data_IF_672506150963
#
_entry.id   IF_672506150963
#
_cell.length_a   1.000
_cell.length_b   1.000
_cell.length_c   1.000
_cell.angle_alpha   90.00
_cell.angle_beta   90.00
_cell.angle_gamma   90.00
#
_symmetry.space_group_name_H-M   'P 1'
#
loop_
_entity.id
_entity.type
_entity.pdbx_description
1 polymer ?
#
# COMPACT_ATOMS: atom_id res chain seq x y z
N UNK A 1 -17.85 -39.02 -13.83
CA UNK A 1 -16.05 -39.20 -13.87
C UNK A 1 -15.72 -38.56 -14.53
N UNK A 2 -15.63 -37.57 -15.73
CA UNK A 2 -14.73 -36.86 -16.36
C UNK A 2 -14.76 -35.66 -14.85
N UNK A 3 -16.01 -35.28 -14.59
CA UNK A 3 -15.80 -34.32 -13.63
C UNK A 3 -15.05 -34.64 -12.33
N UNK A 4 -15.04 -35.74 -11.63
CA UNK A 4 -14.70 -36.35 -10.87
C UNK A 4 -12.84 -35.85 -10.86
N UNK A 5 -12.50 -36.85 -12.07
CA UNK A 5 -10.93 -36.60 -12.65
C UNK A 5 -10.69 -35.08 -12.87
N UNK A 6 -11.72 -34.12 -12.93
CA UNK A 6 -11.05 -32.76 -13.35
C UNK A 6 -10.59 -32.40 -11.77
N UNK A 7 -12.15 -32.54 -11.14
CA UNK A 7 -11.95 -32.50 -9.57
C UNK A 7 -10.73 -32.70 -9.12
N UNK A 8 -9.96 -34.03 -9.15
CA UNK A 8 -9.23 -34.58 -8.18
C UNK A 8 -7.32 -33.96 -8.71
N UNK A 9 -7.79 -33.61 -10.21
CA UNK A 9 -6.40 -33.23 -10.61
C UNK A 9 -6.46 -32.12 -10.02
N UNK A 10 -7.51 -31.27 -9.81
CA UNK A 10 -7.34 -30.01 -9.45
C UNK A 10 -6.98 -30.05 -7.74
N UNK A 11 -7.64 -30.55 -6.91
CA UNK A 11 -7.28 -30.69 -5.82
C UNK A 11 -5.42 -31.34 -5.60
N UNK A 12 -4.94 -31.94 -6.79
CA UNK A 12 -3.70 -32.85 -6.80
C UNK A 12 -2.25 -30.78 -6.79
N UNK A 13 -3.06 -30.03 -8.17
CA UNK A 13 -2.69 -29.17 -8.27
C UNK A 13 -2.56 -28.12 -7.42
N UNK A 14 -3.63 -28.04 -5.99
CA UNK A 14 -3.43 -27.34 -4.91
C UNK A 14 -3.15 -27.86 -4.12
N UNK A 15 -2.77 -29.15 -4.17
CA UNK A 15 -1.70 -29.80 -2.73
C UNK A 15 -0.31 -29.71 -3.33
N UNK A 16 -0.06 -29.65 -4.49
CA UNK A 16 1.41 -28.83 -5.12
C UNK A 16 1.41 -27.61 -4.74
N UNK A 17 0.51 -26.68 -4.96
CA UNK A 17 0.34 -25.43 -4.89
C UNK A 17 0.57 -25.10 -2.97
N UNK A 18 0.29 -26.17 -2.48
CA UNK A 18 0.28 -25.69 -0.69
C UNK A 18 1.97 -26.12 -0.13
N UNK A 19 2.62 -27.14 -1.13
CA UNK A 19 3.92 -27.96 -0.87
C UNK A 19 4.58 -26.48 -1.52
N UNK A 20 4.57 -25.55 -2.23
CA UNK A 20 5.30 -24.51 -2.70
C UNK A 20 5.25 -23.78 -1.77
N UNK A 21 4.23 -23.34 -1.29
CA UNK A 21 3.94 -22.72 -0.04
C UNK A 21 5.00 -23.19 0.92
N UNK A 22 4.72 -24.15 1.46
CA UNK A 22 5.76 -24.42 2.36
C UNK A 22 7.37 -24.40 1.85
N UNK A 23 7.66 -24.69 0.68
CA UNK A 23 8.98 -23.96 0.13
C UNK A 23 9.44 -22.65 0.53
N UNK A 24 8.26 -22.11 0.06
CA UNK A 24 8.23 -20.64 -0.09
C UNK A 24 9.22 -19.97 1.37
N UNK A 25 8.22 -20.56 2.10
CA UNK A 25 8.70 -20.10 3.76
C UNK A 25 10.08 -20.86 4.26
N UNK A 26 10.57 -21.77 3.38
CA UNK A 26 12.18 -22.04 3.98
C UNK A 26 13.26 -21.19 2.96
N UNK A 27 12.57 -21.11 1.97
CA UNK A 27 13.38 -19.50 0.85
C UNK A 27 13.70 -18.22 1.94
N UNK A 28 12.26 -17.95 1.97
CA UNK A 28 12.28 -16.36 2.99
C UNK A 28 13.17 -16.52 3.95
N UNK A 29 13.09 -18.00 5.21
CA UNK A 29 14.05 -17.95 5.79
C UNK A 29 15.59 -17.74 5.51
N UNK A 30 15.98 -18.10 4.30
CA UNK A 30 17.26 -17.82 3.87
C UNK A 30 17.58 -16.51 3.74
N UNK A 31 16.46 -15.86 2.95
CA UNK A 31 16.92 -14.84 2.42
C UNK A 31 16.87 -13.77 3.93
N UNK A 32 18.29 -13.72 4.36
CA UNK A 32 18.58 -13.64 6.31
C UNK A 32 17.71 -12.32 6.17
N UNK A 33 17.26 -12.17 7.63
CA UNK A 33 16.17 -11.05 8.29
C UNK A 33 16.55 -10.00 6.80
N UNK A 34 15.29 -9.73 6.19
CA UNK A 34 15.19 -8.40 6.39
C UNK A 34 15.58 -7.11 6.99
N UNK A 35 16.56 -6.89 7.32
CA UNK A 35 16.96 -5.83 8.81
C UNK A 35 16.00 -4.72 8.24
N UNK A 36 14.66 -4.37 8.17
CA UNK A 36 14.01 -3.06 8.39
C UNK A 36 15.04 -2.37 9.78
N UNK A 37 15.33 -1.41 8.52
CA UNK A 37 15.89 -0.12 10.04
C UNK A 37 14.64 -0.19 11.01
N UNK A 38 15.49 -0.41 12.08
CA UNK A 38 14.79 -0.66 13.52
C UNK A 38 14.30 0.80 13.69
N UNK A 39 12.98 1.05 12.81
CA UNK A 39 12.03 2.46 13.81
C UNK A 39 12.04 1.92 14.78
N UNK A 40 12.85 2.88 15.80
CA UNK A 40 12.45 3.21 17.13
C UNK A 40 11.11 3.05 17.60
N UNK A 41 10.84 2.20 18.33
CA UNK A 41 8.95 2.13 18.35
C UNK A 41 8.69 2.50 19.82
N UNK A 42 7.86 3.14 19.81
CA UNK A 42 7.28 4.26 21.34
C UNK A 42 6.46 2.57 21.85
N UNK A 43 6.49 2.61 23.18
CA UNK A 43 5.56 1.81 23.59
C UNK A 43 5.16 2.57 25.40
N UNK A 44 3.53 2.87 24.75
CA UNK A 44 3.31 3.82 26.40
C UNK A 44 1.82 2.49 26.51
N UNK A 45 1.28 2.79 27.67
CA UNK A 45 0.27 1.38 28.40
C UNK A 45 -0.79 2.15 28.11
N UNK A 46 -1.58 2.18 27.07
CA UNK A 46 -2.96 2.34 26.41
C UNK A 46 -3.22 1.24 25.88
N UNK A 47 -4.49 0.33 26.09
CA UNK A 47 -4.59 -0.62 24.81
C UNK A 47 -6.60 0.03 24.94
N UNK A 48 -6.87 -0.35 23.72
CA UNK A 48 -8.16 -0.21 23.21
C UNK A 48 -9.33 -0.97 23.28
N UNK A 49 -8.90 -2.05 23.76
CA UNK A 49 -9.38 -3.76 23.57
C UNK A 49 -9.11 -3.94 22.27
N UNK A 50 -10.72 -4.32 21.35
CA UNK A 50 -10.38 -5.29 20.63
C UNK A 50 -10.90 -4.49 19.29
N UNK A 51 -10.34 -4.51 17.76
CA UNK A 51 -10.60 -3.93 16.63
C UNK A 51 -12.12 -3.40 16.82
N UNK A 52 -12.96 -4.79 17.02
CA UNK A 52 -14.65 -3.97 16.86
C UNK A 52 -15.20 -3.32 18.19
N UNK A 53 -14.33 -3.31 19.48
CA UNK A 53 -15.11 -2.64 20.60
C UNK A 53 -14.43 -0.40 19.59
N UNK A 54 -13.30 -0.61 19.43
CA UNK A 54 -12.79 0.53 18.22
C UNK A 54 -13.55 1.04 17.29
N UNK A 55 -14.19 0.36 16.05
CA UNK A 55 -15.54 0.37 15.85
C UNK A 55 -16.46 0.73 15.66
N UNK A 56 -16.90 0.19 17.21
CA UNK A 56 -18.43 0.72 18.14
C UNK A 56 -18.13 2.00 18.89
N UNK A 57 -16.61 2.55 19.52
CA UNK A 57 -16.35 3.48 20.07
C UNK A 57 -16.41 4.79 18.69
N UNK A 58 -15.62 4.57 17.67
CA UNK A 58 -15.76 5.13 16.24
C UNK A 58 -16.45 5.63 16.18
N UNK A 59 -17.66 4.73 15.73
CA UNK A 59 -19.19 5.14 15.25
C UNK A 59 -19.77 6.10 16.68
N UNK A 60 -19.53 6.07 17.59
CA UNK A 60 -20.63 6.30 19.00
C UNK A 60 -20.13 8.33 19.01
N UNK A 61 -18.52 8.38 18.85
CA UNK A 61 -17.84 9.34 18.72
C UNK A 61 -18.42 10.52 17.88
N UNK A 62 -18.43 9.60 16.48
CA UNK A 62 -19.12 10.55 15.17
C UNK A 62 -20.66 10.77 15.19
N UNK A 63 -21.20 9.68 15.90
CA UNK A 63 -22.49 10.20 16.17
C UNK A 63 -22.96 9.46 15.18
N UNK A 64 -23.23 8.06 14.14
CA UNK A 64 -23.23 7.38 13.66
C UNK A 64 -24.28 6.16 14.17
N UNK A 65 -25.38 6.11 13.82
CA UNK A 65 -26.21 4.81 14.28
C UNK A 65 -26.56 3.66 13.28
N UNK A 66 -26.03 2.85 14.34
CA UNK A 66 -26.26 1.78 12.92
C UNK A 66 -27.40 1.24 12.46
N UNK A 67 -27.20 0.45 10.88
CA UNK A 67 -28.51 0.57 10.45
C UNK A 67 -28.44 1.14 8.79
N UNK A 68 -29.19 0.95 7.92
CA UNK A 68 -29.12 1.23 6.68
C UNK A 68 -30.26 2.72 6.60
N UNK A 69 -29.67 3.70 6.57
CA UNK A 69 -30.13 4.97 5.47
C UNK A 69 -30.25 5.25 4.56
N UNK A 70 -31.12 5.60 3.91
CA UNK A 70 -31.01 6.27 2.26
C UNK A 70 -30.29 7.22 1.92
N UNK A 71 -30.58 8.39 3.39
CA UNK A 71 -29.55 9.80 3.74
C UNK A 71 -29.32 9.55 5.11
N UNK A 72 -27.91 9.88 5.16
CA UNK A 72 -26.85 9.55 6.41
C UNK A 72 -27.52 11.28 7.12
N UNK A 73 -27.90 11.18 8.18
CA UNK A 73 -28.17 12.29 8.98
C UNK A 73 -27.17 13.61 9.13
N UNK A 74 -27.49 14.78 8.35
CA UNK A 74 -27.09 15.64 8.74
C UNK A 74 -25.74 16.14 9.53
N UNK A 75 -24.87 16.52 9.41
CA UNK A 75 -23.83 16.81 10.82
C UNK A 75 -23.77 18.02 10.41
N UNK A 76 -24.50 18.89 9.79
CA UNK A 76 -24.46 20.65 9.57
C UNK A 76 -24.27 21.69 10.78
N UNK A 77 -25.19 21.11 11.95
CA UNK A 77 -25.32 21.51 13.25
C UNK A 77 -24.23 21.49 14.20
N UNK A 78 -22.96 20.58 13.71
CA UNK A 78 -22.04 20.70 14.32
C UNK A 78 -21.13 21.47 13.86
N UNK A 79 -21.03 22.19 13.12
CA UNK A 79 -20.26 23.17 12.15
C UNK A 79 -19.94 24.62 13.34
N UNK A 80 -20.84 24.89 14.29
CA UNK A 80 -21.44 25.76 15.08
C UNK A 80 -20.16 25.45 16.27
N UNK A 81 -19.84 24.11 16.56
CA UNK A 81 -18.44 23.57 17.64
C UNK A 81 -17.45 23.47 16.42
N UNK A 82 -16.93 23.74 14.85
CA UNK A 82 -15.76 23.99 14.51
C UNK A 82 -14.59 24.64 14.95
N UNK A 83 -13.87 24.13 15.81
CA UNK A 83 -12.22 24.95 16.76
C UNK A 83 -11.86 25.59 16.04
N UNK A 84 -11.08 27.08 16.43
CA UNK A 84 -10.14 27.81 16.00
C UNK A 84 -8.81 26.93 16.41
N UNK A 85 -7.94 27.17 15.46
CA UNK A 85 -6.37 26.74 15.87
C UNK A 85 -5.91 27.24 17.42
N UNK A 86 -6.50 28.18 17.72
CA UNK A 86 -6.09 28.81 19.45
C UNK A 86 -6.44 28.11 20.24
N UNK A 87 -7.82 27.35 19.76
CA UNK A 87 -8.11 26.58 21.41
C UNK A 87 -8.14 25.03 21.30
N UNK A 88 -7.00 24.67 19.97
CA UNK A 88 -6.57 23.85 20.26
C UNK A 88 -5.38 23.12 21.07
N UNK A 89 -5.54 22.95 21.88
CA UNK A 89 -4.12 22.71 23.36
C UNK A 89 -3.40 21.69 22.35
N UNK A 90 -1.61 22.00 22.58
CA UNK A 90 -0.41 20.77 22.00
C UNK A 90 -0.85 19.74 22.85
N UNK A 91 -0.26 18.65 21.73
CA UNK A 91 -0.27 17.35 22.42
C UNK A 91 1.21 16.52 22.06
N UNK A 92 1.38 15.41 22.62
CA UNK A 92 2.09 14.50 22.54
C UNK A 92 1.91 13.09 21.68
N UNK A 93 3.34 12.80 21.16
CA UNK A 93 2.89 11.57 21.05
C UNK A 93 2.04 10.27 21.81
N UNK A 94 2.30 10.23 22.75
CA UNK A 94 1.84 9.40 23.77
C UNK A 94 0.56 9.71 24.14
N UNK A 95 0.04 10.54 23.68
CA UNK A 95 -1.48 11.11 24.09
C UNK A 95 -2.55 10.24 22.92
N UNK A 96 -1.80 10.29 21.86
CA UNK A 96 -2.42 9.77 20.94
C UNK A 96 -2.16 7.77 20.31
N UNK A 97 -1.46 7.77 20.97
CA UNK A 97 -0.45 6.09 21.38
C UNK A 97 -1.89 5.92 21.68
N UNK A 98 -2.20 4.33 21.15
CA UNK A 98 -2.88 3.14 21.38
C UNK A 98 -2.75 1.92 20.72
N UNK A 99 -3.55 0.72 21.20
CA UNK A 99 -3.26 -0.65 20.86
C UNK A 99 -4.49 -0.85 20.54
N UNK A 100 -4.66 -2.23 19.82
CA UNK A 100 -5.93 -2.95 20.13
C UNK A 100 -5.58 -4.28 19.27
N UNK A 101 -6.55 -5.57 19.84
CA UNK A 101 -6.22 -6.60 19.36
C UNK A 101 -7.00 -7.04 18.00
N UNK A 102 -6.62 -7.64 17.02
CA UNK A 102 -7.08 -8.42 16.37
C UNK A 102 -7.40 -9.88 16.47
N UNK A 103 -8.91 -10.30 16.68
CA UNK A 103 -9.04 -12.18 17.52
C UNK A 103 -8.76 -12.98 16.25
N UNK A 104 -7.51 -12.96 15.71
CA UNK A 104 -7.60 -13.77 14.50
C UNK A 104 -7.10 -15.30 15.01
N UNK A 105 -6.44 -15.39 16.27
CA UNK A 105 -6.16 -16.29 16.43
C UNK A 105 -7.32 -17.46 17.65
N UNK A 106 -8.23 -16.41 18.40
CA UNK A 106 -8.85 -16.48 19.05
C UNK A 106 -10.50 -16.84 18.65
N UNK A 107 -10.84 -16.23 17.32
CA UNK A 107 -11.93 -16.29 16.99
C UNK A 107 -12.25 -17.13 15.65
N UNK A 108 -12.74 -17.95 15.54
CA UNK A 108 -12.79 -18.65 13.71
C UNK A 108 -13.39 -17.87 12.79
N UNK A 109 -14.47 -17.18 13.35
CA UNK A 109 -15.37 -16.28 12.16
C UNK A 109 -14.47 -15.04 12.19
N UNK A 110 -13.52 -14.73 12.52
CA UNK A 110 -12.84 -13.57 12.36
C UNK A 110 -11.60 -14.15 11.25
N UNK A 111 -10.77 -15.19 11.98
CA UNK A 111 -10.31 -16.14 11.48
C UNK A 111 -10.49 -16.42 9.66
N UNK A 112 -11.72 -17.26 9.20
CA UNK A 112 -12.46 -17.39 8.34
C UNK A 112 -12.37 -15.97 7.21
N UNK A 113 -12.66 -15.00 7.76
CA UNK A 113 -12.51 -13.52 6.86
C UNK A 113 -11.04 -13.20 6.66
N UNK A 114 -10.27 -13.53 7.45
CA UNK A 114 -8.43 -13.10 7.55
C UNK A 114 -7.92 -14.22 6.87
N UNK A 115 -8.19 -15.30 6.63
CA UNK A 115 -6.94 -16.08 6.14
C UNK A 115 -7.71 -16.70 4.53
N UNK A 116 -7.02 -16.55 3.66
CA UNK A 116 -7.24 -17.10 2.03
C UNK A 116 -6.86 -18.68 2.12
N UNK A 117 -7.38 -19.38 1.33
CA UNK A 117 -7.43 -21.03 0.96
C UNK A 117 -6.16 -21.62 1.13
N UNK A 118 -5.11 -20.80 0.83
CA UNK A 118 -3.63 -21.20 0.83
C UNK A 118 -3.28 -21.02 2.30
N UNK A 119 -3.74 -20.78 3.27
CA UNK A 119 -3.54 -20.36 4.66
C UNK A 119 -2.35 -19.48 4.91
N UNK A 120 -2.86 -18.10 3.97
CA UNK A 120 -1.94 -17.09 4.25
C UNK A 120 -2.85 -15.99 4.81
N UNK A 121 -2.41 -15.12 5.71
CA UNK A 121 -3.01 -13.95 5.79
C UNK A 121 -3.38 -12.74 4.89
N UNK A 122 -4.52 -12.17 4.63
CA UNK A 122 -5.26 -11.38 3.50
C UNK A 122 -4.66 -10.00 3.68
N UNK A 123 -3.65 -10.07 3.69
CA UNK A 123 -2.80 -8.38 3.54
C UNK A 123 -4.03 -7.10 3.12
N UNK A 124 -4.65 -7.52 2.25
CA UNK A 124 -5.77 -6.32 2.02
C UNK A 124 -6.44 -6.46 3.05
N UNK A 125 -7.18 -7.05 4.04
CA UNK A 125 -8.07 -7.46 5.48
C UNK A 125 -7.02 -6.78 6.15
N UNK A 126 -5.83 -6.92 6.51
CA UNK A 126 -5.21 -5.82 7.19
C UNK A 126 -5.01 -4.76 7.19
N UNK A 127 -4.61 -4.16 5.90
CA UNK A 127 -4.76 -2.97 4.92
C UNK A 127 -6.17 -2.11 5.31
N UNK A 128 -7.44 -2.82 5.47
CA UNK A 128 -8.69 -2.29 5.32
C UNK A 128 -8.67 -2.30 7.24
N UNK A 129 -8.94 -2.49 8.25
CA UNK A 129 -8.45 -2.64 9.54
C UNK A 129 -7.38 -1.13 9.84
N UNK A 130 -6.04 -1.79 9.52
CA UNK A 130 -5.75 -0.24 9.72
C UNK A 130 -5.58 1.34 9.08
N UNK A 131 -6.79 0.96 8.38
CA UNK A 131 -7.06 2.66 8.00
C UNK A 131 -8.31 2.59 8.82
N UNK A 132 -8.94 2.44 9.69
CA UNK A 132 -9.92 2.23 10.36
C UNK A 132 -8.60 2.94 11.65
N UNK A 133 -8.11 2.07 12.01
CA UNK A 133 -7.36 2.20 12.92
C UNK A 133 -6.31 3.24 12.86
N UNK A 134 -6.20 3.99 12.17
CA UNK A 134 -5.51 5.38 11.80
C UNK A 134 -6.05 6.07 12.03
N UNK A 135 -7.48 6.20 11.57
CA UNK A 135 -8.60 7.15 12.05
C UNK A 135 -9.06 7.43 13.37
N UNK A 136 -8.89 6.04 14.56
CA UNK A 136 -9.06 5.77 15.77
C UNK A 136 -7.95 6.60 16.14
N UNK A 137 -6.61 6.76 16.02
CA UNK A 137 -5.62 7.16 16.34
C UNK A 137 -5.64 8.55 16.34
N UNK A 138 -6.09 8.96 15.01
CA UNK A 138 -6.55 10.54 14.93
C UNK A 138 -7.29 10.80 16.17
N UNK A 139 -8.40 10.16 16.18
CA UNK A 139 -9.52 10.72 17.27
C UNK A 139 -8.66 10.47 18.92
N UNK A 140 -8.12 9.67 18.99
CA UNK A 140 -7.57 9.89 19.78
C UNK A 140 -6.61 10.95 20.22
N UNK A 141 -6.07 11.69 18.85
CA UNK A 141 -5.10 12.94 19.31
C UNK A 141 -5.93 14.08 18.89
N UNK A 142 -6.95 14.13 18.51
CA UNK A 142 -7.97 15.31 18.63
C UNK A 142 -8.27 15.69 20.44
N UNK A 143 -7.92 17.20 20.92
CA UNK A 143 -9.02 17.17 21.92
C UNK A 143 -8.98 18.62 22.03
N UNK A 144 -10.87 18.66 21.95
CA UNK A 144 -11.67 19.97 22.20
C UNK A 144 -12.09 20.27 23.64
N UNK A 145 -11.82 20.71 24.30
CA UNK A 145 -11.74 21.07 25.58
C UNK A 145 -12.90 21.86 25.84
N UNK A 146 -13.86 22.56 24.42
CA UNK A 146 -14.69 23.48 25.02
C UNK A 146 -16.18 22.81 23.90
N UNK A 147 -15.98 21.55 23.79
CA UNK A 147 -16.47 20.91 23.34
C UNK A 147 -17.78 19.86 24.46
N UNK A 148 -19.30 20.67 24.33
CA UNK A 148 -20.09 20.36 25.39
C UNK A 148 -20.29 18.60 24.92
N UNK A 149 -20.60 18.29 26.48
CA UNK A 149 -20.62 16.55 26.85
C UNK A 149 -21.80 15.77 25.99
N UNK A 150 -21.36 14.86 25.35
CA UNK A 150 -22.31 13.92 24.62
C UNK A 150 -22.92 14.59 23.21
N UNK A 151 -22.18 15.84 22.77
CA UNK A 151 -21.85 16.18 21.20
C UNK A 151 -21.25 15.33 20.38
N UNK A 152 -21.36 15.23 19.49
CA UNK A 152 -20.17 14.39 18.36
C UNK A 152 -18.93 15.17 18.16
N UNK A 153 -17.90 14.09 17.48
CA UNK A 153 -17.01 15.16 16.85
C UNK A 153 -17.10 16.10 15.61
N UNK A 154 -17.03 16.80 15.68
CA UNK A 154 -17.13 17.85 14.53
C UNK A 154 -16.31 17.35 13.42
N UNK A 155 -15.76 16.73 13.32
CA UNK A 155 -14.38 16.35 12.43
C UNK A 155 -14.93 14.67 11.34
N UNK A 156 -14.55 14.90 10.41
CA UNK A 156 -14.32 13.87 9.46
C UNK A 156 -12.81 13.80 9.17
N UNK A 157 -12.45 12.14 9.61
CA UNK A 157 -11.39 11.89 9.14
C UNK A 157 -11.06 11.38 7.63
N UNK A 158 -10.31 11.42 6.95
CA UNK A 158 -10.38 11.20 5.37
C UNK A 158 -8.89 10.42 5.24
N UNK A 159 -8.45 9.15 4.73
CA UNK A 159 -7.15 8.79 4.42
C UNK A 159 -6.62 9.79 2.99
N UNK A 160 -6.05 10.24 2.93
CA UNK A 160 -5.13 10.90 2.30
C UNK A 160 -4.47 10.39 1.27
N UNK A 161 -3.68 9.34 1.56
CA UNK A 161 -2.20 8.74 1.62
C UNK A 161 -1.68 7.58 2.31
N UNK A 162 -1.41 6.10 1.97
CA UNK A 162 -0.56 5.56 2.21
C UNK A 162 1.05 5.47 2.02
N UNK A 163 1.54 6.17 2.47
CA UNK A 163 2.86 6.50 1.92
C UNK A 163 3.67 5.43 2.07
N UNK A 164 3.94 4.41 2.78
CA UNK A 164 4.28 3.21 2.80
C UNK A 164 3.90 1.73 3.66
N UNK A 165 3.72 0.85 3.22
CA UNK A 165 3.38 -0.27 4.08
C UNK A 165 4.14 -1.26 3.80
N UNK A 166 5.17 -2.13 5.01
CA UNK A 166 6.11 -3.21 4.83
C UNK A 166 5.18 -4.43 5.51
N UNK A 167 5.32 -5.48 5.05
CA UNK A 167 4.73 -6.56 4.96
C UNK A 167 6.02 -7.91 5.74
N UNK A 168 5.77 -8.92 6.16
CA UNK A 168 6.73 -9.93 6.36
C UNK A 168 5.48 -11.13 6.51
N UNK A 169 4.72 -11.11 5.60
CA UNK A 169 3.77 -12.22 5.08
C UNK A 169 3.71 -13.38 5.34
N UNK A 170 4.87 -14.50 5.42
CA UNK A 170 5.38 -15.64 5.65
C UNK A 170 5.58 -15.62 6.41
N UNK A 171 5.59 -14.32 7.75
CA UNK A 171 6.04 -14.81 9.50
C UNK A 171 4.20 -13.89 10.03
N UNK A 172 3.22 -14.17 9.63
CA UNK A 172 1.68 -14.00 10.28
C UNK A 172 1.42 -15.51 10.40
N UNK A 173 1.10 -15.63 11.75
CA UNK A 173 0.54 -17.06 11.95
C UNK A 173 -0.81 -17.19 12.02
N UNK A 174 -1.40 -17.83 11.55
CA UNK A 174 -3.32 -17.62 11.46
C UNK A 174 -3.95 -17.70 12.86
N UNK A 175 -3.18 -18.78 13.51
CA UNK A 175 -3.88 -19.04 15.01
C UNK A 175 -3.18 -18.50 16.05
N UNK A 176 -2.62 -17.23 15.99
CA UNK A 176 -2.52 -16.13 17.25
C UNK A 176 -2.97 -14.69 16.90
N UNK A 177 -3.37 -14.06 17.93
CA UNK A 177 -4.40 -12.73 17.61
C UNK A 177 -2.91 -11.92 17.31
N UNK A 178 -3.61 -10.82 16.38
CA UNK A 178 -2.43 -10.06 16.01
C UNK A 178 -2.89 -8.48 16.82
N UNK A 179 -1.62 -7.58 17.67
CA UNK A 179 -1.77 -6.63 17.75
C UNK A 179 -1.11 -5.77 17.27
N UNK A 180 -1.59 -4.43 16.96
CA UNK A 180 -2.08 -3.09 16.27
C UNK A 180 -1.87 -2.56 17.43
N UNK A 181 -0.63 -1.28 16.75
CA UNK A 181 -0.23 -0.59 17.66
C UNK A 181 -0.02 1.05 17.33
N UNK A 182 -0.21 2.21 17.24
CA UNK A 182 0.54 3.07 16.57
C UNK A 182 -0.25 4.63 17.56
N UNK A 183 0.49 5.79 16.96
CA UNK A 183 0.36 7.01 17.41
C UNK A 183 0.38 8.10 16.09
N UNK A 184 0.50 9.27 16.48
CA UNK A 184 0.44 10.37 15.60
C UNK A 184 1.75 10.83 15.53
N UNK A 185 2.54 11.03 14.20
CA UNK A 185 4.00 10.69 14.38
C UNK A 185 4.29 12.50 13.88
N UNK A 186 3.02 13.31 13.44
CA UNK A 186 3.54 14.33 12.53
C UNK A 186 1.70 15.24 12.53
N UNK A 187 2.16 16.24 12.84
CA UNK A 187 0.63 17.30 12.75
C UNK A 187 1.22 18.39 11.34
N UNK A 188 0.55 18.68 10.38
CA UNK A 188 0.01 20.19 9.51
C UNK A 188 -0.85 20.55 10.58
N UNK A 189 -1.32 21.82 9.50
CA UNK A 189 -2.42 22.22 10.20
C UNK A 189 -3.81 21.57 9.99
N UNK A 190 -3.97 21.12 9.23
CA UNK A 190 -5.43 19.95 9.26
C UNK A 190 -5.17 17.95 8.51
N UNK A 191 -3.69 18.32 8.82
CA UNK A 191 -3.27 16.76 8.15
C UNK A 191 -2.45 16.35 9.67
N UNK A 192 -2.55 14.47 9.83
CA UNK A 192 -1.91 13.76 11.04
C UNK A 192 -1.33 12.62 10.00
N UNK A 193 0.13 12.40 10.16
CA UNK A 193 0.82 11.56 9.49
C UNK A 193 0.72 10.38 10.90
N UNK A 194 0.56 8.87 10.55
CA UNK A 194 -0.21 7.84 12.02
C UNK A 194 1.03 7.19 11.33
N UNK A 195 1.68 6.72 12.07
CA UNK A 195 2.62 5.36 12.38
C UNK A 195 1.99 4.40 12.90
N UNK A 196 2.19 3.31 12.19
CA UNK A 196 1.55 2.03 13.27
C UNK A 196 2.13 0.54 12.69
N UNK A 197 2.27 -0.06 13.52
CA UNK A 197 3.34 -1.21 13.94
C UNK A 197 1.77 -2.30 14.40
N UNK A 198 2.23 -3.44 13.35
CA UNK A 198 1.33 -4.78 14.01
C UNK A 198 2.33 -5.98 14.49
N UNK A 199 1.53 -6.25 15.09
CA UNK A 199 2.78 -7.54 15.76
C UNK A 199 2.06 -8.81 16.02
N UNK A 200 2.95 -9.72 16.63
CA UNK A 200 2.17 -11.05 16.96
C UNK A 200 3.31 -12.04 17.86
N UNK A 201 2.89 -12.07 19.28
CA UNK A 201 3.97 -12.68 20.02
C UNK A 201 4.88 -11.81 20.05
N UNK A 202 4.73 -10.40 20.03
CA UNK A 202 6.12 -9.08 20.45
C UNK A 202 7.10 -9.36 19.45
N UNK A 203 6.52 -9.95 18.29
CA UNK A 203 7.32 -10.02 16.95
C UNK A 203 6.86 -9.03 16.04
N UNK A 204 7.66 -7.72 15.55
CA UNK A 204 7.26 -6.81 14.30
C UNK A 204 7.09 -7.74 13.50
N UNK A 205 5.54 -7.31 12.77
CA UNK A 205 5.24 -8.01 11.49
C UNK A 205 5.21 -7.24 10.21
N UNK A 206 4.75 -5.43 10.48
CA UNK A 206 4.07 -4.77 9.67
C UNK A 206 4.69 -3.48 10.16
N UNK A 207 4.51 -2.65 9.55
CA UNK A 207 4.76 -1.39 9.58
C UNK A 207 4.12 -0.01 8.45
N UNK A 208 3.24 0.42 9.21
CA UNK A 208 2.74 1.35 8.15
C UNK A 208 2.48 2.86 8.28
N UNK A 209 2.34 4.18 7.23
CA UNK A 209 2.28 4.82 7.37
C UNK A 209 1.31 5.79 6.64
N UNK A 210 0.45 6.17 7.47
CA UNK A 210 -0.75 6.94 6.65
C UNK A 210 -0.52 8.10 7.10
N UNK A 211 -1.39 8.69 6.35
CA UNK A 211 -1.80 10.31 5.83
C UNK A 211 -3.13 10.83 6.39
N UNK A 212 -3.67 11.15 7.32
CA UNK A 212 -4.97 11.32 7.71
C UNK A 212 -5.46 12.89 7.74
N UNK A 213 -6.43 13.19 6.68
CA UNK A 213 -6.77 14.70 6.82
C UNK A 213 -8.11 15.06 7.68
N UNK A 214 -7.96 15.61 8.60
CA UNK A 214 -9.25 16.26 9.28
C UNK A 214 -10.09 17.18 8.49
N UNK A 215 -11.09 17.33 8.55
CA UNK A 215 -11.88 17.93 7.39
C UNK A 215 -13.23 17.99 8.20
N UNK A 216 -14.05 19.44 8.18
CA UNK A 216 -15.47 19.41 9.08
C UNK A 216 -16.23 18.71 9.15
N UNK A 217 -17.24 18.82 10.00
CA UNK A 217 -17.94 17.71 10.42
C UNK A 217 -19.19 17.43 8.37
N UNK A 218 -18.87 18.08 8.27
CA UNK A 218 -20.02 17.82 6.96
C UNK A 218 -18.46 18.07 5.41
N UNK A 219 -17.24 17.71 5.40
CA UNK A 219 -16.34 17.74 4.58
C UNK A 219 -16.52 18.74 4.05
N UNK A 220 -16.77 19.55 3.65
CA UNK A 220 -16.85 21.08 2.69
C UNK A 220 -15.32 21.63 2.93
N UNK A 221 -14.48 21.57 4.26
CA UNK A 221 -13.64 22.31 4.50
C UNK A 221 -12.78 21.51 4.82
N UNK A 222 -11.29 22.16 4.87
CA UNK A 222 -10.47 21.57 6.22
C UNK A 222 -10.21 21.84 7.47
N UNK A 223 -10.48 20.94 8.42
CA UNK A 223 -10.80 21.59 10.05
C UNK A 223 -9.25 21.33 10.93
N UNK A 224 -8.85 22.37 11.58
CA UNK A 224 -7.16 22.26 12.16
C UNK A 224 -7.37 21.36 13.15
N UNK A 225 -6.31 20.90 13.80
CA UNK A 225 -5.89 19.67 14.63
C UNK A 225 -5.15 20.16 15.74
N UNK A 226 -4.79 19.35 16.74
CA UNK A 226 -3.89 19.76 17.78
C UNK A 226 -2.97 19.47 17.44
N UNK A 227 -1.66 20.68 17.50
CA UNK A 227 -0.29 20.46 16.87
C UNK A 227 0.77 19.66 17.60
N UNK A 228 1.39 18.81 17.38
CA UNK A 228 2.37 17.89 17.43
C UNK A 228 3.34 18.59 18.47
N UNK A 229 3.57 18.47 20.20
CA UNK A 229 4.88 18.62 20.35
C UNK A 229 5.48 17.22 20.73
N UNK A 230 6.70 16.85 20.57
CA UNK A 230 7.68 16.19 21.02
C UNK A 230 8.00 15.79 22.77
N UNK A 231 7.55 15.06 23.35
CA UNK A 231 7.43 14.78 24.51
C UNK A 231 9.08 14.94 25.52
N UNK A 232 9.78 13.61 24.15
CA UNK A 232 11.25 13.31 24.95
C UNK A 232 12.20 12.94 23.59
N UNK A 233 13.21 12.33 24.06
CA UNK A 233 14.25 12.30 22.79
C UNK A 233 13.84 11.68 21.72
N UNK A 234 13.29 10.58 21.87
CA UNK A 234 12.73 9.78 21.47
C UNK A 234 11.70 10.01 20.20
N UNK A 235 10.83 10.69 20.72
CA UNK A 235 9.46 11.60 19.63
C UNK A 235 10.18 12.82 19.10
N UNK A 236 11.52 13.22 19.82
CA UNK A 236 11.86 14.36 18.70
C UNK A 236 12.47 13.71 17.44
N UNK A 237 13.68 12.61 17.73
CA UNK A 237 14.04 11.74 16.35
C UNK A 237 12.71 11.53 15.84
N UNK A 238 11.79 10.53 16.22
CA UNK A 238 10.74 10.58 15.19
C UNK A 238 9.90 11.57 14.54
N UNK A 239 9.52 12.20 15.35
CA UNK A 239 9.39 13.83 14.94
C UNK A 239 10.12 14.03 13.56
N UNK A 240 11.37 14.27 13.83
CA UNK A 240 12.29 14.87 12.54
C UNK A 240 12.56 13.96 11.80
N UNK A 241 12.21 12.82 11.68
CA UNK A 241 12.12 11.79 10.63
C UNK A 241 10.72 11.77 9.66
N UNK A 242 9.94 11.80 10.27
CA UNK A 242 8.33 12.46 9.60
C UNK A 242 8.09 13.50 9.27
N UNK A 243 8.76 14.70 9.88
CA UNK A 243 9.15 15.89 9.21
C UNK A 243 9.78 16.07 7.59
N UNK A 244 10.70 15.10 7.63
CA UNK A 244 11.38 14.96 6.38
C UNK A 244 10.75 14.04 5.01
N UNK A 245 9.77 13.36 5.44
CA UNK A 245 8.62 12.29 4.47
C UNK A 245 7.60 13.75 4.64
N UNK A 246 7.08 14.73 5.45
CA UNK A 246 6.52 15.43 4.62
C UNK A 246 6.94 16.93 3.95
N UNK A 247 8.31 16.98 4.06
CA UNK A 247 8.84 17.49 2.81
C UNK A 247 8.90 17.00 1.40
N UNK A 248 9.10 15.64 1.45
CA UNK A 248 9.23 14.82 0.48
C UNK A 248 8.22 14.91 -0.26
N UNK A 249 7.17 14.61 0.67
CA UNK A 249 5.62 14.53 0.18
C UNK A 249 5.41 15.82 -0.56
N UNK A 250 5.58 17.60 -0.24
CA UNK A 250 5.40 18.81 -0.79
C UNK A 250 6.19 18.25 -1.79
N UNK A 251 7.41 18.23 -2.36
CA UNK A 251 7.96 18.34 -3.23
C UNK A 251 7.36 17.48 -4.44
N UNK A 252 7.17 16.18 -4.48
CA UNK A 252 6.61 15.19 -5.03
C UNK A 252 4.72 15.97 -5.47
N UNK A 253 4.37 16.51 -4.94
CA UNK A 253 3.10 17.25 -5.02
C UNK A 253 3.26 18.31 -5.71
N UNK A 254 4.32 19.43 -5.85
CA UNK A 254 4.71 20.74 -6.55
C UNK A 254 4.94 19.91 -8.06
N UNK A 255 6.03 18.75 -8.21
CA UNK A 255 6.39 17.96 -9.08
C UNK A 255 5.98 16.33 -9.11
N UNK A 256 4.74 16.24 -9.87
CA UNK A 256 4.19 14.66 -9.93
C UNK A 256 4.84 14.25 -11.20
N UNK A 257 5.16 12.99 -10.81
CA UNK A 257 6.00 12.07 -11.43
C UNK A 257 5.51 11.81 -13.01
N UNK A 258 4.24 12.06 -13.27
CA UNK A 258 3.61 11.70 -14.36
C UNK A 258 4.30 13.34 -15.18
N UNK A 259 4.85 14.59 -14.92
CA UNK A 259 5.17 15.61 -15.03
C UNK A 259 6.13 15.64 -15.21
N UNK A 260 7.17 14.52 -15.07
CA UNK A 260 8.43 14.70 -15.09
C UNK A 260 9.21 13.53 -16.17
N UNK A 261 9.39 14.33 -17.06
CA UNK A 261 10.36 12.99 -18.19
C UNK A 261 11.16 12.28 -17.76
N UNK A 262 11.77 10.95 -18.41
CA UNK A 262 12.61 9.73 -18.46
C UNK A 262 13.87 10.83 -18.47
N UNK A 263 14.50 10.58 -17.25
CA UNK A 263 16.19 10.68 -16.89
C UNK A 263 17.27 10.29 -18.21
N UNK A 264 17.93 10.68 -19.00
CA UNK A 264 18.86 9.81 -19.57
C UNK A 264 19.45 9.01 -19.56
N UNK A 265 19.54 7.84 -18.80
CA UNK A 265 19.49 6.44 -18.14
C UNK A 265 18.00 5.58 -18.34
N UNK A 266 16.91 6.73 -17.69
CA UNK A 266 15.67 5.79 -18.59
C UNK A 266 15.27 5.88 -19.71
N UNK A 267 15.95 6.51 -20.75
CA UNK A 267 15.60 7.10 -21.96
C UNK A 267 16.61 5.52 -22.49
N UNK A 268 18.05 5.15 -21.96
CA UNK A 268 18.12 4.42 -22.90
C UNK A 268 17.76 2.85 -22.43
N UNK A 269 16.78 2.57 -21.09
CA UNK A 269 16.46 1.47 -20.78
C UNK A 269 15.55 1.47 -21.75
N UNK A 270 14.73 2.37 -21.78
CA UNK A 270 13.44 2.01 -23.23
C UNK A 270 13.86 1.93 -24.60
N UNK A 271 14.93 2.79 -24.84
CA UNK A 271 15.63 2.35 -25.95
C UNK A 271 16.31 0.65 -25.85
N UNK A 272 16.66 0.31 -24.86
CA UNK A 272 17.07 -0.92 -24.72
C UNK A 272 15.54 -2.19 -24.79
N UNK A 273 14.80 -1.55 -24.23
CA UNK A 273 13.73 -2.78 -24.33
C UNK A 273 13.18 -2.28 -26.00
N UNK A 274 13.10 -1.67 -26.60
CA UNK A 274 12.86 -1.38 -27.86
C UNK A 274 13.66 -2.08 -28.69
N UNK A 275 15.38 -1.92 -28.89
CA UNK A 275 15.67 -2.66 -29.36
C UNK A 275 15.52 -4.42 -29.33
N UNK A 276 15.24 -4.47 -28.42
CA UNK A 276 15.04 -6.50 -27.97
C UNK A 276 13.68 -6.90 -28.06
N UNK A 277 12.55 -6.12 -28.49
CA UNK A 277 11.67 -6.24 -28.90
C UNK A 277 11.32 -6.18 -30.77
N UNK A 278 12.15 -5.49 -31.23
CA UNK A 278 11.93 -5.29 -32.87
C UNK A 278 12.48 -6.47 -33.60
N UNK A 279 11.50 -7.17 -34.07
CA UNK A 279 11.92 -8.00 -35.44
C UNK A 279 13.25 -7.54 -36.18
N UNK A 280 13.95 -8.82 -36.04
CA UNK A 280 15.24 -8.50 -37.48
C UNK A 280 15.17 -8.89 -38.75
N UNK A 281 14.05 -8.98 -38.87
CA UNK A 281 13.57 -9.77 -40.33
C UNK A 281 12.23 -8.97 -40.64
N UNK A 282 12.97 -8.15 -42.31
CA UNK A 282 12.45 -7.06 -42.75
C UNK A 282 11.55 -5.98 -42.44
N UNK A 283 11.39 -5.41 -43.78
CA UNK A 283 10.97 -3.49 -43.77
C UNK A 283 9.27 -3.46 -43.17
N UNK A 284 9.24 -4.52 -41.95
CA UNK A 284 7.56 -4.72 -41.51
C UNK A 284 8.41 -4.62 -39.75
N UNK A 285 7.71 -3.33 -39.34
CA UNK A 285 7.93 -3.06 -37.63
C UNK A 285 6.93 -3.91 -36.87
N UNK A 286 7.04 -5.31 -37.59
CA UNK A 286 6.41 -5.84 -36.03
C UNK A 286 7.16 -6.16 -34.76
N UNK A 287 6.56 -6.11 -33.63
CA UNK A 287 6.92 -6.30 -32.38
C UNK A 287 6.89 -8.09 -31.76
N UNK A 288 8.73 -8.24 -31.56
CA UNK A 288 8.72 -9.82 -31.44
C UNK A 288 9.06 -10.03 -29.86
N UNK A 289 8.30 -10.92 -29.18
CA UNK A 289 8.93 -11.07 -28.06
C UNK A 289 10.20 -11.90 -27.36
N UNK A 290 10.94 -11.38 -27.35
CA UNK A 290 12.34 -12.11 -26.80
C UNK A 290 11.66 -13.36 -25.97
N UNK A 291 12.78 -14.29 -26.04
CA UNK A 291 12.39 -15.94 -25.08
C UNK A 291 12.21 -15.45 -23.31
N UNK A 292 10.93 -15.73 -22.74
CA UNK A 292 11.26 -16.15 -21.23
C UNK A 292 10.45 -14.25 -21.47
N UNK A 293 10.16 -13.74 -21.98
CA UNK A 293 9.35 -12.69 -21.51
C UNK A 293 7.89 -12.39 -21.85
N UNK A 294 7.33 -11.53 -21.33
CA UNK A 294 5.44 -11.76 -21.44
C UNK A 294 5.17 -9.77 -21.93
N UNK A 295 4.34 -10.04 -22.61
CA UNK A 295 4.07 -8.36 -22.66
C UNK A 295 2.91 -7.93 -21.91
N UNK A 296 3.41 -6.62 -21.28
CA UNK A 296 2.59 -6.16 -20.02
C UNK A 296 1.32 -5.56 -20.48
N UNK A 297 0.31 -5.57 -22.07
CA UNK A 297 -0.81 -5.39 -21.95
C UNK A 297 -1.40 -6.89 -21.77
N UNK A 298 -0.97 -8.13 -22.00
CA UNK A 298 -1.92 -9.28 -21.80
C UNK A 298 -1.24 -9.84 -19.72
N UNK A 299 -0.73 -8.75 -19.25
CA UNK A 299 -1.05 -9.45 -17.88
C UNK A 299 -2.72 -8.60 -17.45
N UNK A 300 -3.13 -8.03 -18.00
CA UNK A 300 -3.91 -7.04 -17.86
C UNK A 300 -5.12 -7.47 -16.71
N UNK A 301 -5.83 -7.32 -15.87
CA UNK A 301 -6.83 -8.21 -15.13
C UNK A 301 -7.77 -6.75 -14.78
N UNK A 302 -9.09 -6.65 -14.72
CA UNK A 302 -9.83 -5.82 -14.83
C UNK A 302 -10.91 -6.50 -13.96
N UNK A 303 -11.05 -5.65 -13.15
CA UNK A 303 -12.31 -6.18 -11.50
C UNK A 303 -13.55 -4.99 -11.91
N UNK A 304 -14.77 -4.87 -11.92
CA UNK A 304 -15.31 -3.93 -11.85
C UNK A 304 -16.50 -4.61 -10.52
N UNK A 305 -16.83 -3.34 -9.72
CA UNK A 305 -17.56 -3.52 -8.28
C UNK A 305 -18.33 -2.31 -8.41
N UNK A 306 -19.78 -2.87 -7.73
CA UNK A 306 -20.60 -2.32 -7.70
C UNK A 306 -20.52 -2.05 -5.88
N UNK A 307 -20.29 -0.44 -5.40
CA UNK A 307 -20.27 -0.55 -4.33
C UNK A 307 -21.41 -0.34 -3.21
N UNK A 308 -21.39 -0.94 -2.06
CA UNK A 308 -22.81 -0.82 -1.59
C UNK A 308 -22.80 0.26 -0.12
N UNK A 309 -24.14 0.48 0.56
CA UNK A 309 -24.11 1.65 1.42
C UNK A 309 -23.07 1.16 3.03
N UNK A 310 -23.13 0.14 3.04
CA UNK A 310 -21.67 -0.52 4.11
C UNK A 310 -20.42 -0.42 3.83
N UNK A 311 -20.15 0.18 2.65
CA UNK A 311 -18.70 0.33 2.18
C UNK A 311 -18.52 1.68 2.03
N UNK A 312 -19.54 2.59 2.65
CA UNK A 312 -19.29 4.32 2.72
C UNK A 312 -18.78 4.42 3.84
N UNK A 313 -18.30 5.43 4.17
CA UNK A 313 -17.52 6.44 4.88
C UNK A 313 -19.22 7.48 5.43
N UNK A 314 -18.82 8.08 6.23
CA UNK A 314 -19.51 9.05 6.86
C UNK A 314 -19.64 10.36 6.16
N UNK A 315 -19.51 10.80 4.87
CA UNK A 315 -18.94 11.35 4.07
C UNK A 315 -19.45 10.94 2.70
N UNK A 316 -20.53 9.86 2.82
CA UNK A 316 -21.26 9.27 2.19
C UNK A 316 -20.06 9.01 0.20
N UNK A 317 -19.33 8.76 0.59
CA UNK A 317 -18.36 7.92 -0.11
C UNK A 317 -17.48 6.61 -0.05
N UNK A 318 -17.39 5.58 -0.62
CA UNK A 318 -15.92 4.76 -0.33
C UNK A 318 -15.03 4.60 0.19
N UNK A 319 -15.61 4.16 1.57
CA UNK A 319 -14.28 4.00 2.19
C UNK A 319 -12.54 3.86 1.78
N UNK A 320 -11.29 4.48 2.05
CA UNK A 320 -10.37 4.40 1.67
C UNK A 320 -9.80 2.63 1.96
N UNK A 321 -9.77 2.41 2.97
CA UNK A 321 -9.39 0.33 3.43
C UNK A 321 -10.11 -0.61 2.32
N UNK A 322 -11.31 -0.48 2.16
CA UNK A 322 -12.18 -0.81 1.18
C UNK A 322 -11.53 -0.65 -0.25
N UNK A 323 -11.36 0.16 -0.45
CA UNK A 323 -10.54 0.20 -1.96
C UNK A 323 -9.12 -0.14 -2.17
N UNK A 324 -8.48 0.24 -1.20
CA UNK A 324 -7.43 -1.02 -1.08
C UNK A 324 -7.38 -2.35 -1.09
N UNK A 325 -7.69 -2.93 -0.13
CA UNK A 325 -8.51 -4.02 0.18
C UNK A 325 -8.79 -4.62 -1.37
N UNK A 326 -9.83 -4.41 -2.26
CA UNK A 326 -9.87 -4.49 -3.65
C UNK A 326 -8.72 -4.14 -4.45
N UNK A 327 -8.59 -3.57 -4.61
CA UNK A 327 -6.98 -3.05 -5.46
C UNK A 327 -5.91 -4.45 -5.22
N UNK A 328 -5.66 -4.65 -4.14
CA UNK A 328 -4.85 -5.82 -3.63
C UNK A 328 -5.26 -6.97 -3.78
N UNK A 329 -6.43 -7.72 -3.66
CA UNK A 329 -7.48 -8.67 -4.23
C UNK A 329 -6.93 -8.75 -5.40
N UNK A 330 -7.19 -7.70 -6.50
CA UNK A 330 -6.93 -7.79 -8.46
C UNK A 330 -5.84 -7.47 -8.30
N UNK A 331 -4.51 -7.02 -7.44
CA UNK A 331 -3.09 -6.89 -8.11
C UNK A 331 -2.74 -8.49 -7.59
N UNK A 332 -3.20 -9.25 -6.46
CA UNK A 332 -2.95 -10.42 -6.31
C UNK A 332 -3.35 -11.82 -7.58
N UNK A 333 -4.32 -11.41 -8.05
CA UNK A 333 -4.72 -12.11 -9.13
C UNK A 333 -3.91 -12.25 -10.55
N UNK A 334 -3.90 -10.86 -10.50
CA UNK A 334 -2.67 -10.54 -11.77
C UNK A 334 -1.46 -11.19 -11.61
N UNK A 335 -0.55 -11.00 -10.32
CA UNK A 335 0.24 -11.44 -9.88
C UNK A 335 0.20 -12.93 -10.26
N UNK A 336 -0.57 -13.56 -9.66
CA UNK A 336 -0.49 -15.10 -9.39
C UNK A 336 -0.59 -15.61 -10.71
N UNK A 337 -1.68 -15.02 -11.83
CA UNK A 337 -1.90 -15.20 -12.83
C UNK A 337 -0.45 -15.64 -14.07
N UNK A 338 0.23 -14.68 -13.61
CA UNK A 338 1.55 -14.39 -13.94
C UNK A 338 2.91 -15.29 -13.78
N UNK A 339 2.62 -15.51 -12.33
CA UNK A 339 3.75 -16.26 -11.96
C UNK A 339 3.49 -18.07 -11.52
N UNK A 340 2.21 -18.19 -11.88
CA UNK A 340 1.85 -19.41 -11.66
C UNK A 340 1.63 -19.89 -10.23
N UNK A 341 1.89 -19.19 -9.43
CA UNK A 341 1.62 -19.55 -7.76
C UNK A 341 1.31 -18.31 -6.57
N UNK A 342 1.03 -18.98 -5.73
CA UNK A 342 0.51 -17.71 -4.80
C UNK A 342 1.41 -16.52 -5.03
N UNK A 343 0.69 -15.39 -4.66
CA UNK A 343 1.52 -14.36 -4.78
C UNK A 343 2.04 -13.78 -3.03
N UNK A 344 3.07 -12.81 -2.42
CA UNK A 344 2.89 -12.56 -1.18
C UNK A 344 3.38 -11.29 -1.21
N UNK A 345 2.33 -10.51 -0.59
CA UNK A 345 2.68 -8.69 -0.75
C UNK A 345 3.84 -8.95 0.35
N UNK A 346 5.10 -8.03 -0.17
CA UNK A 346 5.83 -7.13 0.87
C UNK A 346 5.99 -6.07 0.80
N UNK A 347 5.94 -5.16 0.31
CA UNK A 347 5.71 -3.95 -0.23
C UNK A 347 4.67 -3.08 -0.81
N UNK A 348 3.83 -2.14 -0.12
CA UNK A 348 2.86 -1.15 -0.62
C UNK A 348 3.80 0.50 -0.41
N UNK A 349 3.28 0.97 -1.36
CA UNK A 349 3.71 2.45 -1.30
C UNK A 349 3.19 3.23 -2.45
N UNK A 350 3.31 4.72 -2.20
CA UNK A 350 2.79 5.37 -2.90
C UNK A 350 1.06 5.45 -3.23
N UNK A 351 0.26 5.23 -2.28
CA UNK A 351 -1.26 4.90 -2.37
C UNK A 351 -2.27 6.46 -2.45
N UNK A 352 -2.46 7.17 -3.54
CA UNK A 352 -2.54 8.20 -2.83
C UNK A 352 -4.18 8.10 -3.59
N UNK A 353 -5.03 8.43 -2.56
CA UNK A 353 -6.73 8.77 -2.96
C UNK A 353 -6.35 10.45 -3.54
N UNK A 354 -6.76 10.77 -5.00
CA UNK A 354 -7.11 11.65 -5.45
C UNK A 354 -8.42 12.49 -5.66
N UNK A 355 -9.10 11.36 -5.49
CA UNK A 355 -10.54 12.18 -5.64
C UNK A 355 -11.31 11.21 -4.72
N UNK A 356 -12.22 11.08 -3.97
CA UNK A 356 -12.89 10.79 -3.19
C UNK A 356 -14.18 9.53 -4.53
N UNK A 357 -14.46 8.48 -4.32
CA UNK A 357 -15.38 7.79 -4.82
C UNK A 357 -16.87 7.50 -4.21
N UNK A 358 -17.98 8.76 -4.75
CA UNK A 358 -19.06 8.25 -5.02
C UNK A 358 -19.82 6.83 -4.72
N UNK A 359 -20.91 6.67 -3.82
CA UNK A 359 -21.13 5.87 -3.55
C UNK A 359 -21.76 5.17 -4.76
N UNK A 360 -22.66 5.87 -5.42
CA UNK A 360 -23.73 5.59 -6.46
C UNK A 360 -22.33 5.36 -8.08
N UNK A 361 -21.51 5.23 -7.36
CA UNK A 361 -20.24 5.07 -8.97
C UNK A 361 -20.10 3.43 -8.47
N UNK A 362 -19.98 3.37 -9.85
CA UNK A 362 -19.24 2.24 -10.11
C UNK A 362 -17.89 2.03 -9.79
N UNK A 363 -17.26 1.12 -9.43
CA UNK A 363 -15.91 1.17 -9.17
C UNK A 363 -14.91 0.01 -9.94
N UNK A 364 -14.20 0.74 -11.16
CA UNK A 364 -13.34 -0.23 -11.88
C UNK A 364 -11.98 -0.20 -11.70
N UNK A 365 -11.58 -1.56 -11.37
CA UNK A 365 -9.81 -1.48 -10.79
C UNK A 365 -9.07 -2.46 -12.24
N UNK A 366 -8.44 -1.80 -13.00
CA UNK A 366 -7.21 -2.34 -13.90
C UNK A 366 -5.75 -2.82 -12.88
N UNK A 367 -5.32 -4.03 -13.10
CA UNK A 367 -4.06 -4.04 -12.68
C UNK A 367 -3.46 -4.87 -13.89
N UNK A 368 -1.83 -4.21 -13.69
CA UNK A 368 -0.86 -4.85 -14.66
C UNK A 368 0.17 -4.74 -13.71
N UNK A 369 0.92 -6.02 -14.75
CA UNK A 369 2.27 -6.33 -13.96
C UNK A 369 2.79 -5.78 -15.12
N UNK A 370 4.04 -4.65 -14.18
CA UNK A 370 4.51 -3.10 -14.87
C UNK A 370 6.36 -3.10 -14.53
N UNK A 371 6.61 -4.20 -13.73
CA UNK A 371 8.27 -4.59 -13.36
C UNK A 371 8.32 -6.04 -13.06
N UNK A 372 9.39 -6.55 -13.30
CA UNK A 372 9.64 -7.69 -12.94
C UNK A 372 11.53 -7.58 -12.77
N UNK A 373 12.17 -8.13 -11.80
CA UNK A 373 13.68 -8.44 -11.44
C UNK A 373 14.02 -9.37 -10.86
N UNK A 374 14.85 -10.41 -11.33
CA UNK A 374 14.94 -11.87 -10.89
C UNK A 374 13.72 -12.35 -10.49
N UNK A 375 13.49 -12.73 -9.23
CA UNK A 375 12.17 -12.91 -8.09
C UNK A 375 11.41 -12.11 -8.07
N UNK A 376 11.47 -10.50 -8.08
CA UNK A 376 10.06 -9.48 -7.33
C UNK A 376 9.65 -9.15 -8.84
N UNK A 377 8.25 -8.83 -8.58
CA UNK A 377 7.32 -8.26 -8.79
C UNK A 377 6.64 -6.63 -8.61
N UNK A 378 6.75 -5.87 -9.60
CA UNK A 378 5.69 -4.58 -9.30
C UNK A 378 4.50 -4.72 -9.91
N UNK A 379 3.53 -4.85 -9.55
CA UNK A 379 2.26 -4.49 -9.93
C UNK A 379 1.67 -3.05 -9.65
N UNK A 380 0.87 -2.66 -10.60
CA UNK A 380 0.27 -1.25 -10.24
C UNK A 380 -1.19 -1.72 -11.12
N UNK A 381 -1.94 -0.70 -10.01
CA UNK A 381 -3.62 -1.32 -9.59
C UNK A 381 -4.20 0.06 -10.22
N UNK A 382 -5.02 0.42 -11.20
CA UNK A 382 -5.09 1.80 -11.52
C UNK A 382 -6.85 1.78 -10.96
N UNK A 383 -7.27 2.35 -10.25
CA UNK A 383 -8.71 2.73 -9.76
C UNK A 383 -9.74 3.79 -10.18
N UNK A 384 -10.60 3.81 -10.86
CA UNK A 384 -11.58 4.84 -11.61
C UNK A 384 -12.70 4.44 -10.94
N UNK A 385 -13.09 5.73 -10.89
CA UNK A 385 -15.09 5.64 -10.74
C UNK A 385 -15.98 6.11 -12.00
N UNK A 386 -17.40 5.08 -12.40
CA UNK A 386 -17.57 5.56 -13.57
C UNK A 386 -18.78 6.04 -12.85
N UNK A 387 -19.39 7.47 -13.13
CA UNK A 387 -20.91 7.74 -12.68
C UNK A 387 -21.86 7.06 -13.47
N UNK A 388 -22.36 6.63 -12.50
CA UNK A 388 -24.33 5.32 -13.15
C UNK A 388 -24.92 6.63 -14.11
N UNK A 389 -25.13 7.78 -13.65
CA UNK A 389 -25.46 8.65 -14.59
C UNK A 389 -24.65 9.29 -15.73
N UNK A 390 -24.02 9.67 -15.59
CA UNK A 390 -23.53 10.46 -16.99
C UNK A 390 -22.28 9.34 -17.46
N UNK A 391 -22.09 8.12 -17.26
CA UNK A 391 -20.87 7.48 -17.63
C UNK A 391 -19.95 7.79 -17.49
N UNK A 392 -19.39 8.96 -17.32
CA UNK A 392 -18.05 9.44 -17.12
C UNK A 392 -17.15 8.77 -16.18
N UNK A 393 -16.03 8.58 -16.69
CA UNK A 393 -14.85 7.45 -15.82
C UNK A 393 -13.82 9.01 -15.27
N UNK A 394 -13.67 8.89 -13.94
CA UNK A 394 -12.86 9.67 -13.41
C UNK A 394 -11.88 8.67 -12.79
N UNK A 395 -10.51 9.05 -12.79
CA UNK A 395 -9.48 8.49 -12.33
C UNK A 395 -8.99 8.75 -10.78
N UNK A 396 -9.45 7.97 -9.62
CA UNK A 396 -9.64 7.96 -8.09
C UNK A 396 -8.27 8.17 -7.41
N UNK A 397 -7.24 6.64 -8.06
CA UNK A 397 -6.22 5.96 -7.22
C UNK A 397 -5.57 4.79 -7.84
N UNK A 398 -4.29 5.48 -7.94
CA UNK A 398 -3.21 4.19 -8.29
C UNK A 398 -2.75 3.48 -7.16
N UNK A 399 -1.85 2.26 -7.12
CA UNK A 399 -1.35 1.41 -6.15
C UNK A 399 -0.30 0.74 -6.95
N UNK A 400 0.78 0.84 -6.18
CA UNK A 400 1.86 -0.29 -6.67
C UNK A 400 2.25 -1.02 -5.58
N UNK A 401 2.37 -2.04 -5.73
CA UNK A 401 2.67 -3.16 -4.88
C UNK A 401 3.87 -4.10 -5.19
N UNK A 402 4.60 -4.57 -4.44
CA UNK A 402 5.86 -5.51 -4.79
C UNK A 402 5.60 -6.23 -4.25
N UNK A 403 5.75 -7.66 -4.92
CA UNK A 403 5.61 -9.47 -4.90
C UNK A 403 7.05 -9.77 -4.91
N UNK A 404 7.44 -10.62 -3.90
CA UNK A 404 8.35 -11.56 -3.55
C UNK A 404 8.16 -12.90 -4.42
N UNK A 405 9.15 -13.52 -4.57
CA UNK A 405 9.01 -15.19 -5.46
C UNK A 405 9.99 -16.04 -4.91
N UNK A 406 9.96 -17.61 -5.18
CA UNK A 406 11.01 -18.66 -4.42
C UNK A 406 11.83 -18.56 -5.58
N UNK A 407 10.78 -18.28 -7.04
CA UNK A 407 11.76 -18.32 -8.40
C UNK A 407 12.15 -17.27 -9.03
N UNK A 408 12.84 -17.20 -10.11
CA UNK A 408 13.11 -16.24 -11.41
C UNK A 408 11.99 -16.26 -12.25
N UNK A 409 11.25 -15.43 -12.33
CA UNK A 409 10.54 -15.01 -13.27
C UNK A 409 10.73 -14.67 -14.67
N UNK A 410 9.65 -14.62 -15.40
CA UNK A 410 9.93 -14.17 -16.84
C UNK A 410 9.68 -12.46 -17.13
N UNK A 411 10.28 -11.74 -18.00
CA UNK A 411 11.03 -10.24 -17.67
C UNK A 411 9.37 -9.95 -18.37
N UNK A 412 8.88 -8.87 -17.87
CA UNK A 412 7.40 -7.60 -18.50
C UNK A 412 8.03 -6.95 -19.32
N UNK A 413 7.79 -6.77 -20.95
CA UNK A 413 7.55 -6.24 -21.77
C UNK A 413 6.94 -5.10 -22.09
N UNK A 414 7.06 -3.77 -22.14
CA UNK A 414 6.22 -2.83 -22.77
C UNK A 414 6.27 -3.11 -24.06
N UNK A 415 5.18 -2.86 -24.91
CA UNK A 415 4.70 -2.53 -25.92
C UNK A 415 4.58 -1.56 -26.44
N UNK A 416 3.98 0.05 -25.70
CA UNK A 416 3.78 1.14 -26.34
C UNK A 416 4.60 1.66 -25.41
N UNK A 417 4.55 3.15 -25.78
CA UNK A 417 5.57 4.33 -24.57
C UNK A 417 4.84 4.61 -23.57
N UNK A 418 3.57 4.20 -23.87
CA UNK A 418 2.73 4.66 -22.59
C UNK A 418 3.43 3.62 -21.18
N UNK A 419 2.69 2.27 -21.60
CA UNK A 419 3.21 0.96 -21.15
C UNK A 419 4.71 1.19 -20.69
N UNK A 420 6.05 1.97 -21.25
CA UNK A 420 7.77 2.24 -20.98
C UNK A 420 7.18 2.82 -19.64
N UNK A 421 6.85 4.17 -19.69
CA UNK A 421 6.69 5.04 -18.51
C UNK A 421 5.68 4.22 -17.52
N UNK A 422 4.99 3.70 -17.61
CA UNK A 422 4.48 2.59 -16.62
C UNK A 422 5.75 1.68 -16.09
N UNK A 423 6.51 0.91 -17.31
CA UNK A 423 7.97 -0.09 -16.27
C UNK A 423 8.99 0.89 -15.47
N UNK A 424 9.22 2.05 -16.37
CA UNK A 424 9.78 3.09 -15.26
C UNK A 424 9.58 3.51 -14.05
N UNK A 425 8.09 3.42 -14.18
CA UNK A 425 7.12 4.03 -13.01
C UNK A 425 7.58 2.69 -11.60
N UNK A 426 7.15 1.49 -12.40
CA UNK A 426 7.60 -0.15 -11.55
C UNK A 426 9.16 0.19 -11.03
N UNK A 427 9.60 -0.06 -12.11
CA UNK A 427 11.60 0.18 -11.76
C UNK A 427 11.75 1.22 -10.68
N UNK A 428 11.06 2.04 -10.74
CA UNK A 428 11.37 3.73 -9.62
C UNK A 428 11.23 2.72 -8.02
N UNK A 429 9.71 2.15 -8.27
CA UNK A 429 9.06 1.38 -6.96
C UNK A 429 9.93 0.33 -6.33
N UNK A 430 10.55 -0.26 -6.66
CA UNK A 430 11.54 -1.79 -6.99
C UNK A 430 12.33 -0.81 -6.14
N UNK A 431 13.26 0.43 -6.63
CA UNK A 431 14.47 0.82 -6.16
C UNK A 431 14.28 1.39 -4.63
N UNK A 432 13.06 1.99 -4.49
CA UNK A 432 12.54 2.45 -3.45
C UNK A 432 12.07 1.19 -2.33
N UNK A 433 12.09 0.23 -2.57
CA UNK A 433 11.49 -1.06 -1.93
C UNK A 433 12.87 -1.26 -1.55
N UNK A 434 13.89 -1.76 -2.52
CA UNK A 434 15.66 -1.96 -1.88
C UNK A 434 16.09 -1.34 -0.84
N UNK A 435 16.02 0.25 -1.19
CA UNK A 435 16.27 1.16 -0.17
C UNK A 435 15.92 1.22 1.00
N UNK A 436 14.50 0.55 0.97
CA UNK A 436 13.98 0.70 2.32
C UNK A 436 14.05 -0.61 3.05
N UNK A 437 14.28 -1.41 2.38
CA UNK A 437 14.90 -2.73 2.94
C UNK A 437 16.20 -3.31 3.47
N UNK A 438 17.35 -2.17 2.61
CA UNK A 438 18.65 -2.30 3.34
C UNK A 438 19.18 -3.52 2.13
N UNK A 439 18.92 -3.73 1.42
CA UNK A 439 18.90 -4.75 -0.06
C UNK A 439 19.92 -4.02 -0.40
N UNK A 440 21.30 -3.02 0.19
CA UNK A 440 22.23 -2.21 -0.48
C UNK A 440 22.96 -3.22 -1.83
N UNK A 441 23.43 -4.44 -1.49
CA UNK A 441 23.64 -5.16 -2.20
C UNK A 441 23.22 -5.82 -3.57
N UNK A 442 22.00 -5.63 -3.93
CA UNK A 442 20.90 -5.53 -5.11
C UNK A 442 21.23 -4.18 -6.15
N UNK A 443 22.78 -3.71 -6.08
CA UNK A 443 22.57 -2.91 -7.61
C UNK A 443 22.23 -3.67 -8.76
N UNK A 444 21.18 -2.99 -9.23
CA UNK A 444 20.26 -3.67 -10.23
C UNK A 444 21.30 -3.17 -11.50
N UNK A 445 22.30 -4.16 -12.00
CA UNK A 445 23.50 -3.84 -13.01
C UNK A 445 23.07 -3.12 -14.20
N UNK A 446 23.65 -1.87 -14.85
CA UNK A 446 24.31 -1.40 -15.47
C UNK A 446 25.03 -2.80 -15.98
N UNK A 447 25.64 -3.58 -17.15
CA UNK A 447 26.52 -4.19 -17.37
C UNK A 447 27.60 -3.18 -17.48
N UNK A 448 28.86 -3.38 -16.13
CA UNK A 448 29.83 -3.05 -16.05
C UNK A 448 30.93 -3.03 -17.48
N UNK A 449 30.87 -2.28 -17.96
CA UNK A 449 32.34 -2.17 -19.03
C UNK A 449 33.81 -2.86 -18.10
N UNK A 450 34.03 -3.98 -17.81
CA UNK A 450 34.80 -4.72 -17.10
C UNK A 450 35.20 -6.12 -17.65
N UNK A 451 35.15 -5.83 -18.86
CA UNK A 451 36.34 -7.24 -19.75
C UNK A 451 36.44 -7.03 -21.08
N UNK A 452 37.63 -6.11 -21.30
CA UNK A 452 38.39 -5.79 -22.03
C UNK A 452 39.55 -6.19 -21.86
N UNK A 453 39.90 -7.39 -22.13
CA UNK A 453 41.18 -8.39 -22.57
C UNK A 453 41.92 -7.25 -23.83
N UNK A 454 42.56 -6.90 -23.93
CA UNK A 454 43.73 -6.77 -24.86
C UNK A 454 43.97 -5.38 -24.95
N UNK A 455 45.14 -5.09 -23.87
CA UNK A 455 45.86 -3.73 -24.43
C UNK A 455 47.33 -4.60 -24.10
N UNK A 456 48.09 -5.51 -24.58
CA UNK A 456 49.60 -5.72 -24.34
C UNK A 456 50.30 -4.63 -24.89
N UNK A 457 50.81 -3.60 -24.31
CA UNK A 457 51.89 -2.69 -24.71
C UNK A 457 53.47 -3.40 -24.96
N UNK A 458 53.21 -3.60 -26.11
CA UNK A 458 55.01 -4.02 -26.31
C UNK A 458 55.78 -2.52 -25.75
N UNK A 459 56.84 -2.56 -24.97
CA UNK A 459 57.96 -1.67 -24.75
C UNK A 459 58.47 -2.02 -25.92
N UNK A 460 59.14 -1.42 -26.83
CA UNK A 460 60.16 -1.42 -27.98
C UNK A 460 61.24 -0.87 -27.16
N UNK A 461 62.16 -1.91 -26.77
CA UNK A 461 63.83 -0.91 -26.80
C UNK A 461 64.61 -0.23 -27.64
N UNK A 462 64.45 0.96 -27.65
CA UNK A 462 65.97 1.70 -28.52
C UNK A 462 66.56 1.28 -27.86
N UNK A 463 67.76 0.65 -28.14
CA UNK A 463 69.13 0.77 -28.22
C UNK A 463 70.06 0.68 -29.80
N UNK A 464 70.27 2.21 -29.74
CA UNK A 464 71.51 2.46 -30.90
C UNK A 464 70.92 3.40 -31.51
#
# INVERSE_FOLDING_TARGET
MKYEIAFQKNIKIFQMSVRSARSLRRFCSQLGALRWNSMQTLKYDHSSGTLEEVKKIIREQVGVEPGYYTIPKSREGLLQYHPKPEELPERSMKDSFTSATLLLGSDPLVRERFVQVTGYVRIGRIMEELDIFAVWICHRHVLLPNLPKGIPLPYTFVTLLVDQAKFLPDKFDTDTDVEMSGYVSYTGHSSMEVTMYVRQCGKLLSTAIFLIVARNAVNSGPAPVNKLVPGNEKEKEIYKEALKRHKKRQKKRDKPESKVPPTKEEVKILFDIFQRTRSSQGDMEESCLPKNTRWMSDTRRDCTIHPFPENRNNSNTIFGGFTIRRALETSFIATSLYCGAPAMVSFLSDITFERPIPVHSFMTMSAYVVYTHENYLQTMVMVSAIDAGSHQRIHCNALHVTYIFDKKLDEVMPKTYHEGLWHLRGRRQFQRFIKSAKLEDYDGGSPSSKDNPDTETSECDEKK
#
